data_IF_310783208153
#
_entry.id   IF_310783208153
#
_cell.length_a   1.000
_cell.length_b   1.000
_cell.length_c   1.000
_cell.angle_alpha   90.00
_cell.angle_beta   90.00
_cell.angle_gamma   90.00
#
_symmetry.space_group_name_H-M   'P 1'
#
loop_
_entity.id
_entity.type
_entity.pdbx_description
1 polymer ?
#
# COMPACT_ATOMS: atom_id res chain seq x y z
N UNK A 1 2.44 -28.85 45.42
CA UNK A 1 3.28 -29.11 47.11
C UNK A 1 4.73 -30.17 46.84
N UNK A 2 5.96 -29.66 46.62
CA UNK A 2 7.05 -30.31 46.88
C UNK A 2 7.28 -31.70 45.43
N UNK A 3 9.01 -31.42 44.84
CA UNK A 3 10.02 -30.74 45.02
C UNK A 3 10.89 -31.48 44.19
N UNK A 4 12.00 -30.35 44.18
CA UNK A 4 13.05 -30.96 43.40
C UNK A 4 14.12 -31.19 44.77
N UNK A 5 15.24 -32.34 43.81
CA UNK A 5 16.12 -32.19 44.81
C UNK A 5 17.83 -31.57 43.88
N UNK A 6 18.53 -30.96 44.74
CA UNK A 6 19.65 -30.03 44.52
C UNK A 6 21.25 -31.20 44.37
N UNK A 7 22.10 -31.13 44.08
CA UNK A 7 23.57 -31.15 43.97
C UNK A 7 24.41 -31.11 43.10
N UNK A 8 25.16 -30.25 42.49
CA UNK A 8 26.22 -29.46 43.19
C UNK A 8 27.48 -30.18 43.76
N UNK A 9 28.65 -29.65 43.25
CA UNK A 9 29.89 -29.49 43.81
C UNK A 9 31.06 -29.11 42.68
N UNK A 10 31.02 -27.84 42.39
CA UNK A 10 32.30 -26.89 42.57
C UNK A 10 33.11 -26.78 42.34
N UNK A 11 33.95 -25.55 41.23
CA UNK A 11 35.05 -24.99 41.88
C UNK A 11 36.35 -25.30 41.86
N UNK A 12 37.46 -24.61 42.01
CA UNK A 12 37.51 -23.04 41.92
C UNK A 12 38.39 -22.28 41.13
N UNK A 13 38.97 -20.91 40.57
CA UNK A 13 39.91 -20.16 41.32
C UNK A 13 40.16 -19.47 39.62
N UNK A 14 39.32 -18.20 39.60
CA UNK A 14 40.36 -16.55 40.31
C UNK A 14 41.27 -16.58 39.11
N UNK A 15 41.79 -15.20 38.59
CA UNK A 15 41.08 -13.74 39.06
C UNK A 15 42.00 -13.06 38.08
N UNK A 16 41.55 -11.76 37.47
CA UNK A 16 42.23 -10.49 37.59
C UNK A 16 43.30 -9.98 36.90
N UNK A 17 43.41 -9.26 35.70
CA UNK A 17 43.48 -8.08 35.37
C UNK A 17 44.05 -7.06 34.58
N UNK A 18 44.11 -6.05 34.71
CA UNK A 18 44.09 -4.92 33.30
C UNK A 18 46.06 -5.36 33.40
N UNK A 19 46.80 -4.38 31.91
CA UNK A 19 47.84 -4.00 31.69
C UNK A 19 47.18 -3.15 29.98
N UNK A 20 47.73 -2.20 29.87
CA UNK A 20 48.78 -1.22 29.57
C UNK A 20 49.26 -1.27 28.58
N UNK A 21 50.18 -0.34 27.99
CA UNK A 21 50.57 -0.14 26.65
C UNK A 21 52.12 -0.40 27.03
N UNK A 22 52.62 -0.39 25.61
CA UNK A 22 54.41 0.06 25.25
C UNK A 22 55.01 -1.18 24.65
N UNK A 23 55.46 -1.68 23.80
CA UNK A 23 56.67 -0.46 23.16
C UNK A 23 57.21 -1.02 21.50
N UNK A 24 57.64 0.01 21.31
CA UNK A 24 59.17 -0.74 19.97
C UNK A 24 58.34 -0.45 18.88
N UNK A 25 59.06 -0.42 17.44
CA UNK A 25 60.99 -0.12 17.04
C UNK A 25 60.21 1.11 16.20
N UNK A 26 61.45 2.32 16.01
CA UNK A 26 62.53 2.70 15.55
C UNK A 26 63.23 4.04 15.82
N UNK A 27 64.77 4.03 16.34
CA UNK A 27 65.25 5.42 15.62
C UNK A 27 65.52 6.55 15.89
N UNK A 28 65.85 6.71 16.99
CA UNK A 28 66.43 8.67 17.28
C UNK A 28 68.01 8.36 16.73
N UNK A 29 68.05 9.23 16.25
CA UNK A 29 69.75 9.63 15.76
C UNK A 29 69.73 11.18 16.22
N UNK A 30 70.66 11.39 17.09
CA UNK A 30 70.93 13.00 17.63
C UNK A 30 72.40 13.04 17.60
N UNK A 31 72.66 13.54 16.60
CA UNK A 31 74.01 14.64 16.54
C UNK A 31 74.14 15.08 15.06
N UNK A 32 74.07 16.50 15.26
CA UNK A 32 74.68 17.22 14.25
C UNK A 32 73.91 18.98 14.61
N UNK A 33 74.45 19.64 15.64
CA UNK A 33 74.21 20.85 15.53
C UNK A 33 74.07 21.94 14.25
N UNK A 34 73.43 21.84 13.92
CA UNK A 34 73.90 23.61 13.19
C UNK A 34 72.80 23.94 12.00
N UNK A 35 72.72 25.11 12.24
CA UNK A 35 71.40 26.47 11.71
C UNK A 35 71.29 26.48 10.37
N UNK A 36 70.63 25.85 9.76
CA UNK A 36 70.35 26.18 8.14
C UNK A 36 69.04 26.76 8.27
N UNK A 37 69.23 28.33 7.82
CA UNK A 37 67.63 29.30 7.74
C UNK A 37 67.63 28.79 6.27
N UNK A 38 66.48 28.01 5.66
CA UNK A 38 65.84 28.36 4.73
C UNK A 38 64.79 29.00 4.62
N UNK A 39 65.09 30.34 3.44
CA UNK A 39 65.01 31.37 3.08
C UNK A 39 63.22 30.57 2.13
N UNK A 40 62.22 30.73 2.63
CA UNK A 40 61.17 30.88 2.42
C UNK A 40 60.58 31.45 0.94
N UNK A 41 60.57 30.82 0.15
CA UNK A 41 60.42 32.30 -1.52
C UNK A 41 59.07 33.00 -0.78
N UNK A 42 59.21 34.42 -1.32
CA UNK A 42 58.15 35.26 -1.22
C UNK A 42 57.40 34.97 -2.42
N UNK A 43 56.17 34.43 -1.87
CA UNK A 43 55.00 34.26 -3.38
C UNK A 43 54.59 36.08 -3.48
N UNK A 44 55.14 36.35 -4.45
CA UNK A 44 54.57 38.14 -5.29
C UNK A 44 53.50 38.15 -5.74
N UNK A 45 52.48 36.69 -5.75
CA UNK A 45 51.36 37.03 -5.87
C UNK A 45 49.95 37.44 -5.21
N UNK A 46 50.35 36.99 -3.98
CA UNK A 46 49.07 37.56 -3.01
C UNK A 46 48.47 38.62 -2.54
N UNK A 47 49.65 39.78 -2.92
CA UNK A 47 49.89 41.25 -2.54
C UNK A 47 48.94 41.63 -3.29
N UNK A 48 48.52 41.66 -4.87
CA UNK A 48 48.10 42.30 -5.76
C UNK A 48 46.08 41.59 -6.09
N UNK A 49 45.63 40.84 -5.04
CA UNK A 49 44.84 39.89 -4.80
C UNK A 49 43.92 41.28 -3.35
N UNK A 50 44.75 40.75 -2.63
CA UNK A 50 44.18 41.41 -1.01
C UNK A 50 43.84 42.84 -1.08
N UNK A 51 44.64 43.65 -2.17
CA UNK A 51 44.04 45.13 -2.46
C UNK A 51 43.13 45.58 -2.57
N UNK A 52 43.17 44.55 -3.82
CA UNK A 52 41.52 44.77 -4.75
C UNK A 52 40.31 44.22 -3.97
N UNK A 53 40.70 43.59 -3.14
CA UNK A 53 39.55 42.74 -2.41
C UNK A 53 39.01 43.63 -0.98
N UNK A 54 39.95 44.04 -0.21
CA UNK A 54 40.10 44.62 0.57
C UNK A 54 39.00 46.62 0.24
N UNK A 55 39.66 46.80 -1.15
CA UNK A 55 38.87 47.92 -1.48
C UNK A 55 37.43 47.76 -1.95
N UNK A 56 36.98 46.38 -2.61
CA UNK A 56 35.82 46.25 -2.44
C UNK A 56 34.75 45.89 -1.60
N UNK A 57 35.35 45.21 -0.48
CA UNK A 57 34.52 45.34 1.43
C UNK A 57 34.60 46.91 1.27
N UNK A 58 36.13 47.88 0.97
CA UNK A 58 35.63 48.89 1.90
C UNK A 58 34.48 50.39 0.87
N UNK A 59 34.28 50.26 -0.37
CA UNK A 59 33.33 50.63 -1.03
C UNK A 59 31.74 50.18 -0.66
N UNK A 60 31.74 48.68 -0.96
CA UNK A 60 30.22 48.13 -1.02
C UNK A 60 29.89 46.95 0.38
N UNK A 61 30.41 47.25 1.42
CA UNK A 61 30.45 46.14 2.59
C UNK A 61 28.99 45.62 2.52
N UNK A 62 27.85 46.11 2.07
CA UNK A 62 26.88 44.98 2.40
C UNK A 62 26.62 44.90 1.27
N UNK A 63 26.94 45.21 -0.44
CA UNK A 63 26.84 43.73 -1.20
C UNK A 63 27.75 42.29 -0.92
N UNK A 64 28.96 43.08 -0.44
CA UNK A 64 29.78 42.24 -0.11
C UNK A 64 29.71 40.36 1.09
N UNK A 65 28.60 41.35 2.26
CA UNK A 65 28.04 40.47 3.25
C UNK A 65 26.71 39.80 2.46
N UNK A 66 25.82 40.23 1.62
CA UNK A 66 24.70 39.43 0.77
C UNK A 66 24.90 38.64 -0.14
N UNK A 67 26.27 38.37 -0.81
CA UNK A 67 27.46 37.53 -1.33
C UNK A 67 27.75 36.26 -0.75
N UNK A 68 28.30 36.56 0.85
CA UNK A 68 28.70 35.78 1.31
C UNK A 68 27.55 35.23 1.90
N UNK A 69 26.53 35.75 2.75
CA UNK A 69 25.04 35.00 3.09
C UNK A 69 24.76 34.45 2.28
N UNK A 70 24.26 34.76 0.70
CA UNK A 70 23.99 34.02 -0.52
C UNK A 70 24.74 32.56 -0.67
N UNK A 71 26.23 32.38 -0.67
CA UNK A 71 26.78 31.82 -1.03
C UNK A 71 26.50 30.46 0.29
N UNK A 72 26.51 31.14 1.42
CA UNK A 72 25.82 29.89 2.70
C UNK A 72 25.23 29.56 2.78
N UNK A 73 23.78 29.86 2.69
CA UNK A 73 22.69 29.58 2.09
C UNK A 73 22.64 28.41 1.13
N UNK A 74 23.16 28.76 -0.30
CA UNK A 74 23.17 27.74 -0.80
C UNK A 74 23.98 26.60 -0.88
N UNK A 75 25.33 26.17 -0.05
CA UNK A 75 26.17 25.34 0.74
C UNK A 75 25.49 24.52 1.50
N UNK A 76 24.47 25.38 2.27
CA UNK A 76 23.81 24.67 3.12
C UNK A 76 22.62 24.14 2.81
N UNK A 77 22.09 24.46 1.33
CA UNK A 77 20.73 23.53 0.83
C UNK A 77 21.34 22.45 0.06
N UNK A 78 22.40 22.57 -0.19
CA UNK A 78 22.65 21.17 -0.86
C UNK A 78 23.53 20.41 0.00
N UNK A 79 23.72 20.45 1.23
CA UNK A 79 24.73 20.01 2.19
C UNK A 79 22.98 19.08 2.37
N UNK A 80 21.83 20.28 2.76
CA UNK A 80 20.64 19.49 3.60
C UNK A 80 20.04 18.20 2.47
N UNK A 81 20.21 18.88 0.94
CA UNK A 81 19.84 17.38 -0.23
C UNK A 81 20.75 16.65 0.25
N UNK A 82 21.58 16.52 0.24
CA UNK A 82 22.94 14.93 0.21
C UNK A 82 22.33 14.68 1.55
N UNK A 83 22.46 15.30 2.41
CA UNK A 83 22.08 14.59 3.64
C UNK A 83 20.57 14.04 3.71
N UNK A 84 19.64 14.55 3.26
CA UNK A 84 18.07 13.90 2.92
C UNK A 84 17.87 12.56 2.04
N UNK A 85 18.74 13.00 0.73
CA UNK A 85 19.06 12.16 -0.28
C UNK A 85 19.76 10.72 0.43
N UNK A 86 20.95 10.71 1.19
CA UNK A 86 21.84 9.93 2.12
C UNK A 86 21.09 8.62 2.87
N UNK A 87 20.26 9.95 4.14
CA UNK A 87 19.32 9.46 4.76
C UNK A 87 17.69 8.58 4.06
N UNK A 88 17.23 9.03 2.91
CA UNK A 88 16.40 8.10 2.46
C UNK A 88 16.80 6.93 1.75
N UNK A 89 17.80 7.04 1.50
CA UNK A 89 18.44 5.67 0.56
C UNK A 89 18.69 4.84 1.66
N UNK A 90 19.54 5.17 2.85
CA UNK A 90 19.93 4.36 4.08
C UNK A 90 18.72 3.61 4.65
N UNK A 91 17.42 4.44 4.84
CA UNK A 91 16.31 4.26 5.28
C UNK A 91 15.72 3.12 4.39
N UNK A 92 15.63 3.52 3.28
CA UNK A 92 14.92 2.76 2.00
C UNK A 92 15.89 1.23 2.41
N UNK A 93 17.12 1.28 2.16
CA UNK A 93 18.09 0.16 2.06
C UNK A 93 17.33 -0.55 3.72
N UNK A 94 17.35 -0.54 4.60
CA UNK A 94 17.12 -0.55 5.92
C UNK A 94 15.73 -1.25 5.98
N UNK A 95 14.77 -0.60 5.65
CA UNK A 95 13.73 -1.27 5.12
C UNK A 95 13.03 -2.51 4.57
N UNK A 96 13.90 -2.25 3.28
CA UNK A 96 13.61 -3.53 2.45
C UNK A 96 14.09 -4.56 3.17
N UNK A 97 15.25 -4.71 4.06
CA UNK A 97 16.04 -5.62 4.72
C UNK A 97 14.59 -6.79 6.21
N UNK A 98 13.78 -5.13 6.39
CA UNK A 98 13.02 -5.92 7.64
C UNK A 98 11.43 -6.47 6.87
N UNK A 99 11.49 -5.45 5.66
CA UNK A 99 10.31 -5.70 5.36
C UNK A 99 9.57 -6.67 4.97
N UNK A 100 10.88 -8.08 4.40
CA UNK A 100 10.41 -9.18 4.28
C UNK A 100 9.66 -10.63 4.74
N UNK A 101 10.59 -10.43 6.08
CA UNK A 101 9.89 -10.91 7.54
C UNK A 101 8.79 -10.01 8.28
N UNK A 102 8.27 -8.95 7.98
CA UNK A 102 7.20 -7.94 8.28
C UNK A 102 5.45 -8.18 7.88
N UNK A 103 6.02 -8.92 6.50
CA UNK A 103 4.38 -8.65 5.45
C UNK A 103 3.97 -9.99 5.06
N UNK A 104 3.05 -10.48 6.20
CA UNK A 104 2.84 -12.42 5.54
C UNK A 104 2.27 -12.64 4.22
N UNK A 105 2.17 -11.63 3.43
CA UNK A 105 2.24 -12.28 1.76
C UNK A 105 2.84 -11.73 0.92
N UNK A 106 4.39 -11.44 1.86
CA UNK A 106 5.58 -10.71 0.98
C UNK A 106 5.63 -11.03 -0.71
N UNK A 107 5.06 -12.26 -1.05
CA UNK A 107 5.51 -13.12 -2.42
C UNK A 107 4.60 -13.12 -3.33
N UNK A 108 3.00 -12.45 -2.99
CA UNK A 108 1.95 -12.18 -3.75
C UNK A 108 2.53 -10.67 -4.54
N UNK A 109 2.04 -10.97 -5.79
CA UNK A 109 2.01 -9.84 -6.71
C UNK A 109 0.66 -9.47 -7.54
N UNK A 110 -0.39 -10.23 -7.38
CA UNK A 110 -1.35 -10.08 -8.39
C UNK A 110 -2.33 -9.84 -7.36
N UNK A 111 -3.71 -8.95 -7.64
CA UNK A 111 -4.84 -8.94 -7.00
C UNK A 111 -5.61 -10.10 -7.65
N UNK A 112 -6.54 -10.61 -7.16
CA UNK A 112 -7.77 -11.29 -7.34
C UNK A 112 -8.76 -10.57 -6.47
N UNK A 113 -9.62 -9.93 -7.05
CA UNK A 113 -10.36 -9.03 -6.03
C UNK A 113 -12.26 -9.73 -6.65
N UNK A 114 -13.30 -10.25 -5.83
CA UNK A 114 -14.51 -10.33 -5.87
C UNK A 114 -15.11 -9.69 -5.18
N UNK A 115 -16.22 -9.11 -6.09
CA UNK A 115 -17.02 -7.89 -5.18
C UNK A 115 -18.20 -8.85 -4.72
N UNK A 116 -18.49 -8.37 -3.68
CA UNK A 116 -19.58 -8.77 -2.81
C UNK A 116 -20.81 -7.65 -3.36
N UNK A 117 -22.24 -8.60 -3.69
CA UNK A 117 -23.27 -7.81 -3.58
C UNK A 117 -24.57 -8.63 -3.10
N UNK A 118 -24.03 -9.03 -1.92
CA UNK A 118 -25.39 -9.79 -0.93
C UNK A 118 -24.38 -10.86 -0.01
N UNK A 119 -25.59 -11.08 1.19
CA UNK A 119 -25.10 -11.62 2.23
C UNK A 119 -25.37 -13.08 2.53
N UNK A 120 -24.74 -14.11 2.49
CA UNK A 120 -25.18 -15.16 2.76
C UNK A 120 -25.47 -15.27 4.51
N UNK A 121 -27.08 -16.07 4.36
CA UNK A 121 -27.56 -15.32 6.05
C UNK A 121 -28.00 -16.67 6.63
N UNK A 122 -28.14 -17.88 5.91
CA UNK A 122 -28.92 -18.85 6.35
C UNK A 122 -28.09 -19.84 7.63
N UNK A 123 -28.37 -19.89 8.44
CA UNK A 123 -28.16 -20.42 10.00
C UNK A 123 -27.61 -22.15 9.49
N UNK A 124 -28.29 -23.04 8.25
CA UNK A 124 -28.29 -24.22 8.47
C UNK A 124 -26.74 -24.41 7.34
N UNK A 125 -26.14 -25.29 7.10
CA UNK A 125 -24.95 -25.37 6.18
C UNK A 125 -25.43 -26.00 4.91
N UNK A 126 -26.41 -25.58 4.22
CA UNK A 126 -26.83 -26.13 2.99
C UNK A 126 -27.94 -25.53 2.35
N UNK A 127 -28.03 -25.60 0.92
CA UNK A 127 -29.16 -24.34 -0.02
C UNK A 127 -28.19 -23.25 -0.06
N UNK A 128 -27.10 -23.11 -0.28
CA UNK A 128 -26.61 -21.92 -1.15
C UNK A 128 -27.14 -21.46 -2.28
N UNK A 129 -27.28 -22.52 -3.00
CA UNK A 129 -27.74 -22.36 -4.39
C UNK A 129 -29.47 -21.78 -4.00
N UNK A 130 -29.90 -20.92 -2.98
CA UNK A 130 -31.09 -21.01 -3.09
C UNK A 130 -31.42 -19.77 -2.34
N UNK A 131 -32.21 -18.91 -2.84
CA UNK A 131 -32.58 -17.06 -2.37
C UNK A 131 -32.64 -16.90 -1.39
N UNK A 132 -33.56 -18.09 -0.56
CA UNK A 132 -33.90 -17.56 0.90
C UNK A 132 -32.81 -17.89 1.48
N UNK A 133 -31.52 -18.46 1.83
CA UNK A 133 -30.12 -18.69 2.11
C UNK A 133 -29.82 -17.02 2.40
N UNK A 134 -29.95 -16.24 1.04
CA UNK A 134 -29.29 -14.92 1.07
C UNK A 134 -30.07 -13.51 1.25
N UNK A 135 -29.75 -12.88 2.01
CA UNK A 135 -30.21 -11.60 2.25
C UNK A 135 -30.52 -10.76 1.06
N UNK A 136 -31.35 -10.40 0.46
CA UNK A 136 -31.92 -10.23 -1.07
C UNK A 136 -32.76 -8.60 -0.89
N UNK A 137 -32.13 -7.92 -1.50
CA UNK A 137 -32.67 -6.67 -2.08
C UNK A 137 -34.13 -6.78 -2.62
N UNK A 138 -35.41 -6.08 -2.36
CA UNK A 138 -36.48 -6.30 -3.58
C UNK A 138 -35.81 -6.95 -5.36
N UNK A 139 -35.13 -6.19 -5.71
CA UNK A 139 -34.66 -5.91 -7.25
C UNK A 139 -33.40 -7.74 -6.99
N UNK A 140 -33.49 -7.87 -5.98
CA UNK A 140 -32.45 -9.31 -6.20
C UNK A 140 -33.38 -10.36 -6.16
N UNK A 141 -34.68 -9.86 -5.79
CA UNK A 141 -35.54 -11.28 -5.28
C UNK A 141 -36.17 -11.87 -6.35
N UNK A 142 -35.07 -12.39 -7.37
CA UNK A 142 -35.95 -13.59 -8.59
C UNK A 142 -34.71 -14.67 -8.54
N UNK A 143 -35.25 -15.54 -9.43
CA UNK A 143 -34.86 -16.97 -9.38
C UNK A 143 -33.40 -17.18 -10.38
N UNK A 144 -32.02 -17.84 -9.47
CA UNK A 144 -30.69 -17.39 -10.37
C UNK A 144 -30.48 -16.48 -9.73
N UNK A 145 -30.94 -15.58 -9.12
CA UNK A 145 -29.11 -14.43 -8.27
C UNK A 145 -28.60 -15.39 -7.20
N UNK A 146 -28.88 -16.56 -6.20
CA UNK A 146 -28.05 -16.98 -5.30
C UNK A 146 -26.78 -17.82 -6.09
N UNK A 147 -27.35 -18.20 -7.65
CA UNK A 147 -26.45 -18.59 -8.41
C UNK A 147 -25.33 -17.91 -8.92
N UNK A 148 -25.50 -17.07 -9.26
CA UNK A 148 -24.43 -15.83 -9.33
C UNK A 148 -23.98 -15.18 -8.72
N UNK A 149 -24.30 -14.98 -7.26
CA UNK A 149 -23.46 -14.94 -6.20
C UNK A 149 -22.29 -15.98 -6.33
N UNK A 150 -22.59 -17.50 -6.56
CA UNK A 150 -21.77 -18.57 -6.33
C UNK A 150 -21.10 -18.44 -7.29
N UNK A 151 -21.25 -18.15 -8.59
CA UNK A 151 -20.50 -18.28 -9.93
C UNK A 151 -19.56 -16.99 -9.56
N UNK A 152 -19.66 -15.81 -9.16
CA UNK A 152 -18.60 -14.64 -8.90
C UNK A 152 -17.80 -15.57 -7.79
N UNK A 153 -17.84 -16.32 -6.90
CA UNK A 153 -17.10 -17.23 -5.95
C UNK A 153 -16.84 -17.61 -6.56
N UNK A 154 -17.16 -18.63 -7.17
CA UNK A 154 -16.11 -19.97 -7.74
C UNK A 154 -15.12 -19.39 -8.46
N UNK A 155 -15.47 -18.29 -9.42
CA UNK A 155 -14.89 -17.69 -10.82
C UNK A 155 -13.66 -16.96 -9.73
N UNK A 156 -13.41 -16.21 -8.92
CA UNK A 156 -12.61 -15.66 -8.13
C UNK A 156 -11.51 -16.82 -7.68
N UNK A 157 -12.51 -18.06 -7.15
CA UNK A 157 -11.07 -18.95 -6.62
C UNK A 157 -10.95 -19.58 -7.55
N UNK A 158 -11.17 -19.89 -9.00
CA UNK A 158 -10.18 -20.47 -10.15
C UNK A 158 -9.37 -19.19 -10.22
N UNK A 159 -9.73 -18.02 -10.60
CA UNK A 159 -9.02 -17.14 -11.18
C UNK A 159 -7.28 -17.19 -10.25
N UNK A 160 -7.63 -17.36 -9.15
CA UNK A 160 -7.23 -17.33 -8.22
C UNK A 160 -5.86 -18.38 -8.23
N UNK A 161 -6.43 -19.49 -8.19
CA UNK A 161 -6.06 -20.73 -8.27
C UNK A 161 -4.92 -20.78 -9.67
N UNK A 162 -4.81 -19.85 -10.99
CA UNK A 162 -4.71 -20.21 -12.10
C UNK A 162 -3.74 -19.34 -11.89
N UNK A 163 -3.04 -18.29 -10.77
CA UNK A 163 -1.93 -17.73 -10.69
C UNK A 163 -1.64 -17.64 -8.88
N UNK A 164 -0.27 -18.37 -9.30
CA UNK A 164 0.07 -18.83 -7.89
C UNK A 164 0.88 -17.12 -7.11
N UNK A 165 0.72 -16.43 -7.53
CA UNK A 165 1.60 -15.17 -6.95
C UNK A 165 0.10 -14.30 -6.92
N UNK A 166 -1.08 -15.13 -6.67
CA UNK A 166 -2.37 -13.70 -6.77
C UNK A 166 -2.72 -13.89 -5.16
N UNK A 167 -3.23 -12.79 -4.61
CA UNK A 167 -4.06 -12.78 -3.26
C UNK A 167 -5.19 -12.64 -4.17
N UNK A 168 -6.06 -13.54 -3.37
CA UNK A 168 -7.67 -13.34 -3.44
C UNK A 168 -8.26 -12.79 -2.13
N UNK A 169 -8.98 -11.50 -2.89
CA UNK A 169 -9.77 -10.60 -1.49
C UNK A 169 -11.28 -10.59 -1.91
N UNK A 170 -12.06 -11.26 -1.20
CA UNK A 170 -13.55 -11.01 -1.05
C UNK A 170 -13.52 -9.81 -0.68
N UNK A 171 -14.29 -8.86 -1.30
CA UNK A 171 -14.85 -7.07 -1.10
C UNK A 171 -16.18 -7.12 -0.70
N UNK A 172 -16.43 -6.25 0.32
CA UNK A 172 -17.53 -5.77 0.45
C UNK A 172 -17.73 -5.45 2.21
N UNK A 173 -18.44 -4.73 2.56
CA UNK A 173 -18.77 -4.91 3.51
C UNK A 173 -20.19 -5.23 4.68
N UNK A 174 -20.01 -4.35 5.74
CA UNK A 174 -21.86 -4.93 6.56
C UNK A 174 -22.92 -4.09 6.14
N UNK A 175 -23.34 -4.27 5.09
CA UNK A 175 -23.94 -2.32 4.44
C UNK A 175 -25.25 -2.91 4.69
N UNK A 176 -25.63 -3.93 5.32
CA UNK A 176 -27.20 -4.09 5.70
C UNK A 176 -27.80 -4.53 7.42
N UNK A 177 -28.28 -3.90 7.73
CA UNK A 177 -28.75 -3.78 8.92
C UNK A 177 -29.61 -5.37 9.57
N UNK A 178 -30.53 -5.63 8.85
CA UNK A 178 -31.34 -6.52 8.48
C UNK A 178 -30.49 -7.96 8.48
N UNK A 179 -29.42 -8.03 8.12
CA UNK A 179 -28.61 -9.41 7.34
C UNK A 179 -27.44 -9.67 8.78
N UNK A 180 -28.01 -8.61 9.81
CA UNK A 180 -26.84 -8.89 11.02
C UNK A 180 -25.60 -8.53 10.29
N UNK A 181 -24.60 -8.10 11.63
CA UNK A 181 -22.97 -7.77 11.56
C UNK A 181 -22.53 -8.92 10.91
N UNK A 182 -22.83 -9.02 9.48
CA UNK A 182 -21.97 -9.59 8.42
C UNK A 182 -21.43 -9.24 7.58
N UNK A 183 -20.18 -9.03 6.98
CA UNK A 183 -19.97 -8.51 5.76
C UNK A 183 -20.32 -9.31 4.48
N UNK A 184 -20.73 -8.87 2.92
CA UNK A 184 -20.68 -9.34 2.12
C UNK A 184 -19.29 -10.63 1.87
N UNK A 185 -18.13 -9.83 2.27
CA UNK A 185 -16.46 -10.63 2.46
C UNK A 185 -16.78 -11.86 3.05
N UNK A 186 -16.89 -11.51 4.40
CA UNK A 186 -17.13 -12.87 5.19
C UNK A 186 -18.10 -13.77 4.54
N UNK A 187 -19.03 -13.44 4.14
CA UNK A 187 -20.41 -14.22 3.92
C UNK A 187 -19.69 -15.21 2.74
N UNK A 188 -19.04 -14.53 1.55
CA UNK A 188 -18.32 -15.19 0.19
C UNK A 188 -17.34 -16.05 0.57
N UNK A 189 -16.52 -15.63 1.71
CA UNK A 189 -15.49 -16.79 2.08
C UNK A 189 -16.14 -17.49 2.82
N UNK A 190 -16.77 -17.72 3.46
CA UNK A 190 -17.75 -18.60 4.39
C UNK A 190 -18.02 -19.79 3.07
N UNK A 191 -18.67 -19.47 1.96
CA UNK A 191 -19.22 -19.93 1.01
C UNK A 191 -18.34 -20.90 0.19
N UNK A 192 -17.29 -20.60 -0.05
CA UNK A 192 -16.17 -21.13 -0.87
C UNK A 192 -15.38 -21.85 -0.10
N UNK A 193 -15.41 -21.61 1.29
CA UNK A 193 -14.84 -22.75 2.24
C UNK A 193 -16.14 -24.11 2.68
N UNK A 194 -16.82 -23.55 2.72
CA UNK A 194 -18.20 -24.60 2.93
C UNK A 194 -18.44 -25.65 1.17
N UNK A 195 -18.26 -25.23 0.47
CA UNK A 195 -17.70 -25.52 -1.04
C UNK A 195 -17.02 -26.90 -1.41
N UNK A 196 -15.90 -26.21 -0.35
CA UNK A 196 -14.68 -26.78 -0.65
C UNK A 196 -13.81 -26.71 -1.75
N UNK A 197 -14.28 -24.98 -2.27
CA UNK A 197 -13.85 -24.59 -3.14
C UNK A 197 -11.91 -24.29 -3.62
N UNK A 198 -11.58 -23.74 -2.32
CA UNK A 198 -10.40 -23.48 -1.79
C UNK A 198 -9.47 -24.70 -1.99
N UNK A 199 -10.01 -26.34 -2.49
CA UNK A 199 -9.34 -27.31 -1.61
C UNK A 199 -8.52 -27.73 -3.64
N UNK A 200 -9.04 -27.24 -4.47
CA UNK A 200 -9.05 -27.34 -5.39
C UNK A 200 -7.40 -27.06 -6.28
N UNK A 201 -7.05 -26.11 -5.80
CA UNK A 201 -5.86 -25.16 -6.15
C UNK A 201 -4.95 -24.44 -4.93
N UNK A 202 -5.33 -25.20 -3.64
CA UNK A 202 -4.46 -24.31 -2.36
C UNK A 202 -5.05 -22.91 -2.27
N UNK A 203 -5.63 -22.31 -2.67
CA UNK A 203 -6.14 -21.23 -2.91
C UNK A 203 -6.06 -20.68 -1.62
N UNK A 204 -6.69 -21.76 -0.06
CA UNK A 204 -6.84 -21.27 0.99
C UNK A 204 -6.17 -20.52 2.00
N UNK A 205 -5.10 -20.90 1.86
CA UNK A 205 -3.73 -19.96 2.36
C UNK A 205 -3.78 -18.83 1.85
N UNK A 206 -4.08 -18.13 0.90
CA UNK A 206 -3.66 -16.82 0.41
C UNK A 206 -5.51 -16.27 -0.11
N UNK A 207 -6.52 -16.70 0.64
CA UNK A 207 -7.42 -15.95 0.48
C UNK A 207 -8.16 -15.32 1.72
N UNK A 208 -8.23 -14.04 1.36
CA UNK A 208 -8.94 -12.60 2.87
C UNK A 208 -9.90 -12.13 2.50
N UNK A 209 -10.32 -11.12 3.60
CA UNK A 209 -11.41 -10.37 3.16
C UNK A 209 -11.03 -9.15 3.39
N UNK A 210 -11.76 -8.08 2.68
CA UNK A 210 -11.80 -6.73 2.71
C UNK A 210 -13.37 -6.69 3.36
N UNK A 211 -13.73 -5.74 4.23
CA UNK A 211 -15.31 -5.93 5.19
C UNK A 211 -15.36 -4.52 5.08
N UNK A 212 -15.38 -3.50 4.56
CA UNK A 212 -15.41 -2.14 4.96
C UNK A 212 -15.85 -1.38 3.55
N UNK A 213 -15.96 -2.21 2.45
CA UNK A 213 -16.25 -1.39 1.26
C UNK A 213 -17.80 -1.35 1.21
N UNK A 214 -18.49 -0.23 0.92
CA UNK A 214 -19.66 0.14 0.82
C UNK A 214 -20.66 0.54 -0.49
N UNK A 215 -19.59 0.82 -1.28
CA UNK A 215 -20.00 0.51 -2.88
C UNK A 215 -18.89 -0.14 -3.55
N UNK A 216 -19.14 -0.13 -5.32
CA UNK A 216 -18.08 -0.69 -6.38
C UNK A 216 -16.86 0.46 -6.12
N UNK A 217 -16.68 1.55 -5.76
CA UNK A 217 -15.32 2.12 -6.04
C UNK A 217 -14.56 1.65 -4.23
N UNK A 218 -15.40 1.82 -3.73
CA UNK A 218 -14.11 1.33 -2.34
C UNK A 218 -14.14 0.06 -2.62
N UNK A 219 -14.89 -0.91 -3.04
CA UNK A 219 -14.66 -2.26 -3.38
C UNK A 219 -13.41 -2.37 -3.91
N UNK A 220 -13.29 -1.65 -5.02
CA UNK A 220 -11.88 -1.76 -5.47
C UNK A 220 -10.49 -1.00 -4.95
N UNK A 221 -10.75 -0.12 -4.40
CA UNK A 221 -10.28 0.89 -3.53
C UNK A 221 -9.48 0.23 -2.52
N UNK A 222 -10.23 -0.18 -1.92
CA UNK A 222 -9.98 -1.43 -0.22
C UNK A 222 -9.33 -2.11 -0.46
N UNK A 223 -9.67 -3.17 -1.49
CA UNK A 223 -8.93 -3.97 -2.04
C UNK A 223 -7.39 -4.12 -2.32
N UNK A 224 -7.02 -2.99 -2.76
CA UNK A 224 -5.98 -2.72 -3.33
C UNK A 224 -4.81 -1.78 -1.72
N UNK A 225 -5.71 -1.24 -1.12
CA UNK A 225 -5.21 -0.63 0.35
C UNK A 225 -4.89 -2.32 1.14
N UNK A 226 -6.41 -3.09 0.97
CA UNK A 226 -5.94 -4.32 1.59
C UNK A 226 -4.52 -5.11 1.24
N UNK A 227 -4.37 -5.30 0.12
CA UNK A 227 -3.40 -5.84 -0.71
C UNK A 227 -1.90 -5.29 0.01
N UNK A 228 -2.08 -3.92 -0.16
CA UNK A 228 -0.80 -3.44 0.34
C UNK A 228 -0.44 -3.68 1.96
N UNK A 229 -1.24 -3.84 2.87
CA UNK A 229 -1.61 -4.30 3.92
C UNK A 229 -0.79 -6.02 4.31
N UNK A 230 -0.92 -6.60 3.31
CA UNK A 230 -0.99 -7.95 3.58
C UNK A 230 0.40 -7.73 2.98
N UNK A 231 0.92 -7.77 1.96
CA UNK A 231 1.76 -8.07 0.87
C UNK A 231 3.32 -6.86 1.06
N UNK A 232 2.94 -5.66 1.63
CA UNK A 232 4.21 -4.96 1.55
C UNK A 232 4.15 -4.11 0.52
N UNK A 233 3.64 -4.47 -0.58
CA UNK A 233 3.64 -3.66 -2.13
C UNK A 233 2.07 -3.26 -2.60
N UNK A 234 2.06 -2.54 -3.66
CA UNK A 234 1.02 -2.61 -4.54
C UNK A 234 0.84 -3.75 -5.23
N UNK A 235 -0.39 -4.03 -5.51
CA UNK A 235 -0.55 -5.16 -6.66
C UNK A 235 0.14 -4.73 -8.29
N UNK A 236 0.80 -5.70 -8.81
CA UNK A 236 1.32 -5.84 -10.10
C UNK A 236 0.06 -5.93 -10.70
N UNK A 237 -0.34 -6.86 -10.93
CA UNK A 237 -1.97 -7.24 -11.66
C UNK A 237 -3.04 -6.65 -10.31
N UNK A 238 -4.33 -6.46 -11.02
CA UNK A 238 -5.30 -6.03 -10.82
C UNK A 238 -6.55 -7.79 -11.65
N UNK A 239 -7.06 -8.63 -10.92
CA UNK A 239 -8.25 -9.16 -11.60
C UNK A 239 -9.42 -8.87 -10.72
N UNK A 240 -10.70 -8.07 -11.52
CA UNK A 240 -11.83 -7.74 -10.51
C UNK A 240 -12.84 -9.23 -11.30
N UNK A 241 -13.67 -9.73 -9.95
CA UNK A 241 -14.62 -10.49 -10.53
C UNK A 241 -15.87 -9.83 -9.87
N UNK A 242 -16.97 -10.01 -10.96
CA UNK A 242 -18.63 -9.12 -10.20
C UNK A 242 -19.10 -9.27 -11.89
N UNK A 243 -20.51 -8.93 -11.84
CA UNK A 243 -21.10 -8.86 -12.76
C UNK A 243 -20.76 -8.87 -14.10
N UNK A 244 -21.12 -9.51 -15.36
CA UNK A 244 -20.46 -8.45 -16.75
C UNK A 244 -20.94 -7.52 -16.95
N UNK A 245 -22.36 -6.94 -16.50
CA UNK A 245 -23.13 -5.62 -17.11
C UNK A 245 -22.06 -4.60 -16.29
N UNK A 246 -21.95 -4.68 -15.59
CA UNK A 246 -20.64 -3.81 -14.66
C UNK A 246 -19.38 -3.61 -15.03
N UNK A 247 -18.79 -4.33 -15.94
CA UNK A 247 -17.16 -4.05 -16.40
C UNK A 247 -16.92 -2.72 -16.97
N UNK A 248 -17.99 -2.02 -17.76
CA UNK A 248 -17.48 -0.65 -18.11
C UNK A 248 -17.37 0.19 -16.66
N UNK A 249 -18.22 0.27 -15.67
CA UNK A 249 -17.85 0.75 -14.44
C UNK A 249 -16.67 0.60 -13.96
N UNK A 250 -15.95 -0.58 -13.71
CA UNK A 250 -15.09 -1.40 -13.27
C UNK A 250 -13.76 -0.85 -13.97
N UNK A 251 -13.66 -1.53 -15.33
CA UNK A 251 -12.61 -1.40 -16.05
C UNK A 251 -12.08 -0.12 -16.66
N UNK A 252 -13.48 0.84 -16.58
CA UNK A 252 -13.21 2.39 -17.80
C UNK A 252 -13.36 3.96 -16.58
N UNK A 253 -14.16 3.55 -15.14
CA UNK A 253 -14.54 4.23 -14.28
C UNK A 253 -13.43 4.10 -13.33
N UNK A 254 -13.70 3.48 -12.95
CA UNK A 254 -13.18 2.98 -11.39
C UNK A 254 -11.56 2.81 -11.47
N UNK A 255 -10.97 1.98 -12.43
CA UNK A 255 -9.68 1.32 -13.08
C UNK A 255 -9.27 3.47 -13.10
N UNK A 256 -9.61 3.98 -13.96
CA UNK A 256 -9.09 5.21 -14.29
C UNK A 256 -9.45 6.56 -13.50
N UNK A 257 -10.36 6.26 -12.40
CA UNK A 257 -10.67 7.46 -11.25
C UNK A 257 -9.33 7.24 -10.11
N UNK A 258 -8.84 5.53 -10.30
CA UNK A 258 -7.76 5.55 -9.46
C UNK A 258 -6.58 5.07 -9.89
N UNK A 259 -6.65 5.75 -11.12
CA UNK A 259 -4.87 5.85 -11.90
C UNK A 259 -4.24 4.75 -12.25
N UNK A 260 -5.33 3.08 -12.07
CA UNK A 260 -4.45 2.26 -12.35
C UNK A 260 -4.28 2.04 -13.76
N UNK A 261 -2.78 1.24 -14.05
CA UNK A 261 -2.72 0.58 -16.04
C UNK A 261 -3.73 -0.19 -16.65
N UNK A 262 -4.44 -0.02 -17.59
CA UNK A 262 -4.97 -0.87 -18.32
C UNK A 262 -4.79 -1.92 -18.78
N UNK A 263 -3.39 -2.17 -18.89
CA UNK A 263 -2.75 -2.98 -19.45
C UNK A 263 -2.47 -3.84 -18.30
N UNK A 264 -2.30 -3.77 -17.28
CA UNK A 264 -2.37 -4.69 -16.00
C UNK A 264 -3.51 -4.75 -15.17
N UNK A 265 -5.04 -4.13 -15.41
CA UNK A 265 -6.17 -4.33 -15.16
C UNK A 265 -6.62 -5.30 -16.08
N UNK A 266 -7.75 -6.62 -15.16
CA UNK A 266 -8.18 -7.28 -15.58
C UNK A 266 -9.77 -7.43 -15.26
N UNK A 267 -10.64 -7.80 -16.19
CA UNK A 267 -12.44 -8.05 -15.73
C UNK A 267 -12.71 -9.43 -16.47
N UNK A 268 -13.08 -10.21 -15.08
CA UNK A 268 -13.86 -11.38 -15.62
C UNK A 268 -15.30 -11.49 -14.93
N UNK A 269 -16.26 -11.23 -15.82
CA UNK A 269 -17.66 -11.08 -15.61
C UNK A 269 -18.75 -12.19 -15.56
N UNK A 270 -19.48 -12.37 -14.46
CA UNK A 270 -20.07 -13.33 -14.47
C UNK A 270 -21.20 -12.90 -15.12
N UNK A 271 -22.55 -13.86 -15.66
CA UNK A 271 -23.90 -12.92 -16.68
C UNK A 271 -24.62 -13.06 -15.18
N UNK A 272 -25.56 -12.17 -15.26
CA UNK A 272 -26.83 -12.06 -14.39
C UNK A 272 -27.75 -13.22 -15.00
N UNK A 273 -28.77 -13.21 -13.90
CA UNK A 273 -29.79 -13.98 -14.39
C UNK A 273 -30.84 -13.28 -15.41
N UNK A 274 -31.40 -14.62 -16.29
CA UNK A 274 -32.02 -13.47 -17.14
C UNK A 274 -33.49 -13.28 -17.32
N UNK A 275 -33.82 -13.35 -16.10
CA UNK A 275 -35.19 -12.10 -15.26
C UNK A 275 -34.78 -10.84 -15.63
N UNK A 276 -33.45 -10.88 -14.82
CA UNK A 276 -33.35 -9.19 -14.26
C UNK A 276 -31.88 -8.68 -15.19
N UNK A 277 -31.14 -9.33 -16.21
CA UNK A 277 -30.63 -8.71 -17.12
C UNK A 277 -31.19 -7.60 -18.03
N UNK A 278 -32.37 -7.31 -18.56
CA UNK A 278 -32.83 -5.66 -18.47
C UNK A 278 -32.71 -4.83 -17.79
N UNK A 279 -33.32 -4.98 -16.64
CA UNK A 279 -33.51 -4.56 -15.82
C UNK A 279 -32.20 -4.25 -14.63
N UNK A 280 -30.92 -4.84 -14.74
CA UNK A 280 -29.85 -4.71 -14.24
C UNK A 280 -29.21 -3.46 -15.45
N UNK A 281 -28.66 -4.09 -16.45
CA UNK A 281 -28.60 -2.94 -17.96
C UNK A 281 -28.84 -1.88 -17.32
N UNK A 282 -30.24 -1.33 -17.31
CA UNK A 282 -30.65 0.13 -16.93
C UNK A 282 -30.41 0.66 -15.88
N UNK A 283 -30.47 -0.02 -14.55
CA UNK A 283 -29.66 0.30 -13.84
C UNK A 283 -28.63 0.54 -13.62
N UNK A 284 -27.70 -0.02 -14.26
CA UNK A 284 -26.34 0.21 -14.18
C UNK A 284 -25.86 0.95 -15.05
N UNK A 285 -26.43 1.60 -16.05
CA UNK A 285 -26.24 2.81 -17.08
C UNK A 285 -26.44 4.07 -16.43
N UNK A 286 -27.32 3.76 -15.06
CA UNK A 286 -27.46 5.12 -14.22
C UNK A 286 -26.66 5.36 -13.39
N UNK A 287 -26.15 4.26 -12.83
CA UNK A 287 -25.18 4.40 -11.83
C UNK A 287 -23.84 4.60 -12.26
N UNK A 288 -23.45 4.01 -13.42
CA UNK A 288 -22.30 4.50 -14.10
C UNK A 288 -22.77 6.22 -15.00
N UNK A 289 -23.78 6.48 -14.89
CA UNK A 289 -23.68 8.54 -15.37
C UNK A 289 -23.15 9.06 -13.97
N UNK A 290 -23.70 8.33 -12.83
CA UNK A 290 -23.43 9.04 -11.10
C UNK A 290 -21.56 8.82 -11.27
N UNK A 291 -21.23 7.80 -11.73
CA UNK A 291 -19.70 7.91 -11.44
C UNK A 291 -18.66 8.77 -12.61
N UNK A 292 -19.53 8.89 -13.74
CA UNK A 292 -19.03 9.80 -14.47
C UNK A 292 -19.00 11.42 -14.19
N UNK A 293 -19.79 11.16 -13.27
CA UNK A 293 -19.64 12.90 -12.68
C UNK A 293 -19.00 12.94 -11.59
N UNK A 294 -19.22 12.27 -10.73
CA UNK A 294 -18.44 11.88 -9.52
C UNK A 294 -17.53 10.59 -8.95
N UNK A 295 -16.50 10.41 -10.19
CA UNK A 295 -15.32 9.61 -9.86
C UNK A 295 -15.62 8.49 -8.94
N UNK A 296 -15.30 9.24 -7.70
CA UNK A 296 -15.05 9.29 -6.35
C UNK A 296 -16.08 8.72 -5.24
N UNK A 297 -17.15 8.73 -5.93
CA UNK A 297 -18.80 9.49 -5.07
C UNK A 297 -18.82 9.41 -4.19
N UNK A 298 -18.10 10.99 -4.01
CA UNK A 298 -17.99 11.69 -3.07
C UNK A 298 -19.36 12.71 -2.84
N UNK A 299 -19.88 13.24 -3.79
CA UNK A 299 -21.20 13.87 -3.13
C UNK A 299 -22.62 12.83 -4.28
N UNK A 300 -23.59 14.34 -4.02
CA UNK A 300 -24.59 13.65 -4.61
C UNK A 300 -25.54 12.00 -4.11
N UNK A 301 -26.20 11.47 -4.91
CA UNK A 301 -26.78 10.17 -4.34
C UNK A 301 -25.70 9.25 -4.08
N UNK A 302 -24.60 9.06 -4.96
CA UNK A 302 -23.46 7.95 -4.75
C UNK A 302 -23.27 8.32 -2.70
N UNK A 303 -22.62 9.89 -2.42
CA UNK A 303 -22.45 9.85 -1.20
C UNK A 303 -23.30 9.56 -0.21
N UNK A 304 -24.83 9.76 -0.22
CA UNK A 304 -26.15 9.40 1.06
C UNK A 304 -25.76 7.26 0.46
N UNK A 305 -25.76 7.22 -0.24
CA UNK A 305 -25.84 5.98 -0.71
C UNK A 305 -24.72 4.88 0.56
N UNK A 306 -23.47 5.56 0.45
CA UNK A 306 -22.32 4.96 1.21
C UNK A 306 -22.86 5.34 2.61
N UNK A 307 -23.25 6.48 3.29
CA UNK A 307 -23.73 6.65 4.47
C UNK A 307 -24.95 6.04 4.75
N UNK A 308 -25.49 5.31 4.06
CA UNK A 308 -27.09 4.24 4.70
C UNK A 308 -26.41 2.95 4.91
N UNK A 309 -25.21 3.10 3.98
CA UNK A 309 -24.78 0.97 3.95
C UNK A 309 -23.34 1.62 4.94
N UNK A 310 -23.46 2.23 6.03
CA UNK A 310 -22.67 1.54 7.29
C UNK A 310 -23.77 1.53 8.45
N UNK A 311 -24.61 0.73 8.59
CA UNK A 311 -25.23 0.68 9.32
C UNK A 311 -25.10 0.18 10.89
N UNK A 312 -24.18 -0.29 10.73
CA UNK A 312 -22.95 -0.83 12.36
C UNK A 312 -22.20 0.31 12.89
N UNK A 313 -21.84 1.58 11.98
CA UNK A 313 -20.65 2.35 12.19
C UNK A 313 -19.56 2.11 12.04
N UNK A 314 -19.03 1.29 11.57
CA UNK A 314 -17.88 0.75 11.33
C UNK A 314 -16.43 1.45 11.27
N UNK A 315 -15.44 1.50 12.09
CA UNK A 315 -14.50 2.61 12.11
C UNK A 315 -13.56 1.89 10.50
N UNK A 316 -13.64 2.63 9.47
CA UNK A 316 -12.73 2.56 8.56
C UNK A 316 -11.30 2.60 8.66
N UNK A 317 -10.82 1.40 8.37
CA UNK A 317 -8.75 1.20 8.75
C UNK A 317 -8.05 1.88 7.59
N UNK A 318 -8.80 2.78 6.39
CA UNK A 318 -8.17 3.01 5.28
C UNK A 318 -8.26 4.81 5.70
N UNK A 319 -7.17 5.44 5.13
CA UNK A 319 -5.86 4.85 4.55
C UNK A 319 -4.41 4.52 5.71
N UNK A 320 -4.90 4.22 7.00
CA UNK A 320 -3.89 3.78 7.85
C UNK A 320 -2.68 2.75 7.28
N UNK A 321 -3.22 1.55 6.32
CA UNK A 321 -2.63 0.78 6.05
C UNK A 321 -1.94 0.97 4.59
N UNK A 322 -2.09 2.09 3.81
CA UNK A 322 -1.40 2.64 2.43
C UNK A 322 -1.36 4.15 2.48
N UNK A 323 0.00 4.40 3.53
CA UNK A 323 -0.13 5.73 3.26
C UNK A 323 0.56 6.79 2.21
N UNK A 324 0.95 5.80 0.87
CA UNK A 324 1.16 6.40 -0.16
C UNK A 324 -0.05 6.88 -1.02
N UNK A 325 -0.74 6.60 -1.08
CA UNK A 325 -2.32 6.83 -1.77
C UNK A 325 -2.93 7.26 -0.98
N UNK A 326 -2.89 7.64 0.71
CA UNK A 326 -3.62 8.76 1.47
C UNK A 326 -4.07 10.07 0.56
N UNK A 327 -3.59 10.19 -0.30
CA UNK A 327 -4.31 11.68 -1.66
C UNK A 327 -5.56 11.21 -1.92
N UNK A 328 -5.40 9.79 -2.53
CA UNK A 328 -6.31 9.47 -3.25
C UNK A 328 -7.80 9.07 -2.54
N UNK A 329 -7.01 8.52 -1.55
CA UNK A 329 -8.88 8.15 -0.60
C UNK A 329 -9.18 9.79 0.05
N UNK A 330 -8.47 10.63 -0.21
CA UNK A 330 -8.98 12.22 0.22
C UNK A 330 -9.85 12.80 -1.22
N UNK A 331 -9.55 12.80 -2.24
CA UNK A 331 -9.85 13.24 -3.62
C UNK A 331 -11.02 13.22 -4.03
N UNK A 332 -12.21 14.29 -3.85
CA UNK A 332 -13.56 14.40 -4.66
C UNK A 332 -13.38 15.64 -5.76
N UNK A 333 -12.37 14.92 -6.89
CA UNK A 333 -13.41 16.20 -7.68
C UNK A 333 -13.37 15.26 -9.08
N UNK A 334 -13.87 15.43 -10.42
CA UNK A 334 -14.44 15.26 -11.55
C UNK A 334 -13.25 15.40 -12.88
N UNK A 335 -12.05 15.26 -11.88
CA UNK A 335 -10.78 15.16 -12.94
C UNK A 335 -10.42 13.92 -12.55
N UNK A 336 -9.30 13.45 -12.85
CA UNK A 336 -7.85 12.57 -12.71
C UNK A 336 -7.21 13.00 -11.15
N UNK A 337 -7.21 12.07 -10.42
CA UNK A 337 -6.54 12.67 -9.38
C UNK A 337 -4.59 13.08 -9.91
N UNK A 338 -4.34 14.39 -9.20
CA UNK A 338 -3.20 14.79 -9.70
C UNK A 338 -1.92 14.43 -8.69
N UNK A 339 -2.06 13.36 -7.96
CA UNK A 339 -1.17 13.27 -7.30
C UNK A 339 -0.23 11.94 -7.70
N UNK A 340 1.03 11.70 -7.45
CA UNK A 340 1.79 10.29 -7.88
C UNK A 340 1.07 9.29 -6.95
N UNK A 341 0.27 8.72 -8.26
CA UNK A 341 0.72 7.31 -7.21
C UNK A 341 1.30 5.90 -7.43
N UNK A 342 1.71 4.67 -7.03
CA UNK A 342 2.62 4.07 -6.80
C UNK A 342 2.74 3.01 -7.86
N UNK A 343 1.83 2.87 -9.16
CA UNK A 343 1.34 2.22 -9.66
C UNK A 343 1.63 2.80 -11.23
N UNK A 344 2.18 4.45 -10.53
CA UNK A 344 2.31 5.91 -12.03
C UNK A 344 3.49 4.43 -12.49
N UNK A 345 3.96 4.25 -13.51
CA UNK A 345 5.33 4.34 -14.41
C UNK A 345 6.26 4.98 -14.41
N UNK A 346 6.93 4.97 -12.70
CA UNK A 346 8.32 5.64 -12.24
C UNK A 346 8.96 4.89 -13.73
N UNK A 347 9.53 5.83 -14.69
CA UNK A 347 10.41 6.01 -15.18
C UNK A 347 11.68 5.17 -15.09
N UNK A 348 11.42 3.99 -15.12
CA UNK A 348 12.81 2.59 -15.57
C UNK A 348 13.36 3.10 -16.67
N UNK A 349 14.61 3.48 -16.02
CA UNK A 349 15.92 4.18 -17.81
C UNK A 349 15.78 5.58 -16.96
N UNK A 350 16.88 6.01 -16.49
CA UNK A 350 17.56 7.25 -16.99
C UNK A 350 19.06 6.69 -16.34
#
# INVERSE_FOLDING_TARGET
MNKYPFGSSNNPNKSSSYYAYQRGNNDFDLESGSVRKSRKPKTLFAKMFGTRIHHLFKLHPVLVSIALVSFGITVLIFLSSIYESQFRSAVAYKKNDLDNDVYPFANLKNLVMVAGHSVYTSSNCGKMDKEESWFLESYQKHPGQAATFLSHIEEGVEAAGKDDEALLLFSGGETRKEAGPRSEAQSYWAVAESKGWFGKDDVRSRALTEEHARDSFENLLFSVCRFRELTGSYPHNITVVSYDFKEERFAHLHRSAMGFPESRFRYMGTPASLESKEGALKGEAMVRAQFQEDPYGCVGSLWRKKLKRDPFHRTIPYPNGCPEIRGLFRYCGSAPFPGSLPWDSSVSNL
#
